data_IF_351595234254
#
_entry.id   IF_351595234254
#
_cell.length_a   1.000
_cell.length_b   1.000
_cell.length_c   1.000
_cell.angle_alpha   90.00
_cell.angle_beta   90.00
_cell.angle_gamma   90.00
#
_symmetry.space_group_name_H-M   'P 1'
#
loop_
_entity.id
_entity.type
_entity.pdbx_description
1 polymer ?
#
# COMPACT_ATOMS: atom_id res chain seq x y z
N UNK A 1 23.28 -12.91 -9.84
CA UNK A 1 23.41 -13.48 -8.63
C UNK A 1 21.85 -14.40 -8.41
N UNK A 2 22.09 -15.56 -7.33
CA UNK A 2 21.36 -15.80 -7.04
C UNK A 2 20.33 -15.04 -6.05
N UNK A 3 19.40 -14.56 -6.12
CA UNK A 3 18.85 -13.59 -4.67
C UNK A 3 17.98 -14.27 -3.22
N UNK A 4 18.29 -15.60 -3.47
CA UNK A 4 18.03 -16.68 -2.24
C UNK A 4 16.75 -16.46 -1.78
N UNK A 5 16.39 -16.20 -0.78
CA UNK A 5 14.93 -16.35 -0.05
C UNK A 5 14.50 -14.66 -0.37
N UNK A 6 15.30 -13.75 -0.49
CA UNK A 6 14.88 -12.44 -0.96
C UNK A 6 14.20 -11.94 -1.65
N UNK A 7 12.85 -11.30 -1.41
CA UNK A 7 11.91 -10.76 -2.09
C UNK A 7 12.23 -8.95 -2.56
N UNK A 8 11.95 -8.66 -4.06
CA UNK A 8 12.17 -7.37 -4.50
C UNK A 8 11.70 -6.56 -3.40
N UNK A 9 10.29 -6.66 -3.12
CA UNK A 9 9.76 -6.02 -2.11
C UNK A 9 8.96 -6.82 -1.18
N UNK A 10 9.30 -7.07 0.21
CA UNK A 10 8.72 -7.94 0.95
C UNK A 10 7.09 -6.99 1.25
N UNK A 11 6.54 -7.87 2.23
CA UNK A 11 5.15 -7.58 2.38
C UNK A 11 4.82 -6.31 3.12
N UNK A 12 4.20 -5.28 2.58
CA UNK A 12 4.07 -3.48 3.62
C UNK A 12 2.73 -3.68 3.18
N UNK A 13 2.26 -2.45 3.81
CA UNK A 13 1.24 -1.70 3.27
C UNK A 13 1.56 0.02 2.85
N UNK A 14 1.06 0.64 2.40
CA UNK A 14 1.32 2.04 1.66
C UNK A 14 0.65 2.87 2.94
N UNK A 15 1.25 3.67 3.63
CA UNK A 15 1.02 4.64 4.35
C UNK A 15 -0.11 5.83 3.25
N UNK A 16 0.05 6.07 2.67
CA UNK A 16 -0.78 7.25 1.41
C UNK A 16 -2.03 6.80 1.83
N UNK A 17 -3.17 8.12 0.91
CA UNK A 17 -3.83 7.65 0.43
C UNK A 17 -4.23 6.52 -0.95
N UNK A 18 -3.83 6.90 -1.89
CA UNK A 18 -4.04 5.75 -2.84
C UNK A 18 -2.53 5.73 -3.73
N UNK A 19 -1.85 4.66 -4.09
CA UNK A 19 -1.07 4.02 -4.86
C UNK A 19 -1.44 4.09 -6.51
N UNK A 20 -0.73 4.75 -7.38
CA UNK A 20 -0.55 4.25 -8.53
C UNK A 20 0.45 3.68 -9.18
N UNK A 21 0.29 2.76 -9.90
CA UNK A 21 1.49 2.24 -11.01
C UNK A 21 1.33 1.96 -12.38
N UNK A 22 1.99 2.12 -13.11
CA UNK A 22 1.93 2.22 -14.92
C UNK A 22 2.04 0.53 -14.75
N UNK A 23 1.24 -0.06 -15.38
CA UNK A 23 0.77 -1.34 -15.65
C UNK A 23 1.95 -2.41 -16.40
N UNK A 24 2.24 -1.57 -16.87
CA UNK A 24 3.95 -2.62 -17.43
C UNK A 24 5.07 -2.48 -16.44
N UNK A 25 4.89 -2.20 -15.41
CA UNK A 25 5.50 -2.49 -13.82
C UNK A 25 5.06 -3.68 -12.52
N UNK A 26 3.71 -3.94 -13.23
CA UNK A 26 3.09 -4.77 -12.52
C UNK A 26 3.71 -6.73 -12.43
N UNK A 27 4.89 -6.43 -12.82
CA UNK A 27 5.21 -8.12 -13.15
C UNK A 27 5.71 -8.27 -11.54
N UNK A 28 5.10 -9.76 -11.26
CA UNK A 28 5.31 -9.98 -9.90
C UNK A 28 4.55 -9.38 -8.80
N UNK A 29 4.23 -8.15 -8.56
CA UNK A 29 3.49 -7.51 -7.83
C UNK A 29 2.42 -9.00 -7.28
N UNK A 30 2.57 -9.37 -6.26
CA UNK A 30 0.82 -9.52 -5.62
C UNK A 30 0.22 -9.16 -4.41
N UNK A 31 -0.84 -9.33 -4.04
CA UNK A 31 -1.96 -9.07 -2.98
C UNK A 31 -2.49 -9.63 -1.93
N UNK A 32 -2.52 -9.58 -0.80
CA UNK A 32 -2.99 -10.33 -0.05
C UNK A 32 -4.94 -10.47 0.20
N UNK A 33 -5.27 -11.06 -0.36
CA UNK A 33 -7.02 -11.23 -0.51
C UNK A 33 -7.24 -11.66 0.96
N UNK A 34 -8.96 -11.69 1.03
CA UNK A 34 -9.66 -11.61 2.28
C UNK A 34 -9.60 -12.90 3.06
N UNK A 35 -9.13 -13.71 2.16
CA UNK A 35 -8.86 -15.07 2.12
C UNK A 35 -7.13 -15.38 3.20
N UNK A 36 -6.71 -14.73 2.70
CA UNK A 36 -5.10 -14.80 3.40
C UNK A 36 -4.62 -15.51 2.05
N UNK A 37 -4.54 -15.66 0.73
CA UNK A 37 -4.06 -16.34 -0.04
C UNK A 37 -3.58 -14.63 -0.74
N UNK A 38 -2.09 -15.12 -1.35
CA UNK A 38 -1.46 -14.19 -2.57
C UNK A 38 -2.04 -14.54 -4.27
N UNK A 39 -2.71 -13.63 -4.21
CA UNK A 39 -2.62 -12.99 -5.63
C UNK A 39 -2.25 -12.30 -6.30
N UNK A 40 -1.60 -12.92 -7.23
CA UNK A 40 -0.54 -12.15 -8.51
C UNK A 40 -1.15 -11.36 -9.06
N UNK A 41 -1.12 -10.32 -9.40
CA UNK A 41 -1.69 -9.17 -10.45
C UNK A 41 -0.91 -9.40 -11.63
N UNK A 42 -1.78 -9.08 -12.64
CA UNK A 42 -1.47 -8.90 -14.09
C UNK A 42 -2.05 -7.55 -14.43
N UNK A 43 -0.95 -6.92 -14.75
CA UNK A 43 -1.18 -5.22 -15.60
C UNK A 43 -2.25 -5.71 -17.04
N UNK A 44 -3.12 -4.95 -17.15
CA UNK A 44 -3.78 -4.64 -18.51
C UNK A 44 -2.72 -3.51 -19.03
N UNK A 45 -2.42 -3.78 -20.72
CA UNK A 45 -1.36 -2.15 -21.34
C UNK A 45 -2.42 -1.41 -21.52
N UNK A 46 -1.77 -0.46 -21.00
CA UNK A 46 -2.46 0.87 -20.71
C UNK A 46 -3.00 1.30 -19.72
N UNK A 47 -3.31 0.27 -18.62
CA UNK A 47 -3.98 0.82 -17.44
C UNK A 47 -3.20 1.21 -16.41
N UNK A 48 -3.64 1.45 -15.52
CA UNK A 48 -3.08 1.84 -14.14
C UNK A 48 -3.50 0.98 -12.53
N UNK A 49 -2.53 0.42 -12.09
CA UNK A 49 -2.71 -0.37 -11.10
C UNK A 49 -2.98 0.86 -10.01
N UNK A 50 -3.93 0.30 -8.67
CA UNK A 50 -4.59 1.54 -7.54
C UNK A 50 -5.04 0.44 -6.77
N UNK A 51 -3.81 0.78 -5.39
CA UNK A 51 -4.08 0.32 -4.40
C UNK A 51 -4.23 1.84 -2.89
N UNK A 52 -5.35 0.85 -2.46
CA UNK A 52 -5.45 1.53 -0.92
C UNK A 52 -4.44 1.89 0.09
N UNK A 53 -3.91 2.97 0.39
CA UNK A 53 -2.83 2.89 1.29
C UNK A 53 -3.83 3.33 3.02
N UNK A 54 -2.94 3.25 4.32
CA UNK A 54 -3.13 3.31 5.22
C UNK A 54 -4.67 4.15 5.99
N UNK A 55 -3.86 6.06 5.26
CA UNK A 55 -4.53 6.87 5.20
C UNK A 55 -6.12 6.85 4.92
N UNK A 56 -6.39 6.11 3.47
CA UNK A 56 -7.91 5.86 2.85
C UNK A 56 -8.59 5.09 4.12
N UNK A 57 -7.91 3.88 4.39
CA UNK A 57 -8.47 2.95 5.40
C UNK A 57 -9.12 3.98 6.64
N UNK A 58 -8.30 4.65 7.09
CA UNK A 58 -8.12 5.33 8.65
C UNK A 58 -9.45 6.47 8.56
N UNK A 59 -10.17 7.35 6.75
CA UNK A 59 -10.81 8.79 6.65
C UNK A 59 -12.01 7.66 6.21
N UNK A 60 -12.13 6.26 6.00
CA UNK A 60 -12.99 5.08 5.36
C UNK A 60 -13.80 4.39 6.47
N UNK A 61 -12.92 4.54 8.13
CA UNK A 61 -13.36 3.88 8.80
C UNK A 61 -12.93 2.15 8.45
N UNK A 62 -11.87 2.13 7.80
CA UNK A 62 -11.95 0.51 7.48
C UNK A 62 -12.95 0.27 6.25
N UNK A 63 -13.86 0.86 5.79
CA UNK A 63 -14.55 0.39 5.12
C UNK A 63 -13.94 -0.16 3.08
N UNK A 64 -12.66 1.14 3.37
CA UNK A 64 -11.76 0.36 2.60
C UNK A 64 -10.17 0.07 3.11
N UNK A 65 -10.21 -0.98 2.82
CA UNK A 65 -8.90 -1.61 3.37
C UNK A 65 -7.53 -1.35 2.98
N UNK A 66 -6.57 -0.81 3.94
CA UNK A 66 -5.36 -0.94 2.90
C UNK A 66 -4.89 -2.00 2.35
N UNK A 67 -4.45 -2.20 1.13
CA UNK A 67 -3.67 -3.11 0.61
C UNK A 67 -2.68 -4.42 0.67
N UNK A 68 -2.27 -5.27 1.87
CA UNK A 68 -1.01 -5.72 2.14
C UNK A 68 -0.58 -6.77 0.60
N UNK A 69 0.59 -5.78 0.36
CA UNK A 69 0.91 -6.46 -1.13
C UNK A 69 2.34 -6.64 -0.98
N UNK A 70 3.12 -7.37 -1.88
CA UNK A 70 4.69 -7.46 -1.77
C UNK A 70 4.96 -7.79 -3.70
N UNK A 71 6.14 -7.37 -3.69
CA UNK A 71 6.62 -8.18 -4.84
C UNK A 71 7.90 -9.09 -4.65
N UNK A 72 7.47 -10.07 -5.46
CA UNK A 72 8.10 -11.52 -5.74
C UNK A 72 9.42 -11.64 -6.92
N UNK A 73 10.13 -12.29 -6.82
CA UNK A 73 11.06 -12.80 -7.93
C UNK A 73 11.05 -13.31 -8.80
N UNK A 74 10.94 -13.01 -10.23
CA UNK A 74 10.36 -13.22 -11.32
C UNK A 74 11.21 -14.97 -11.40
N UNK A 75 10.54 -15.96 -12.34
CA UNK A 75 11.34 -16.97 -12.50
C UNK A 75 12.84 -16.87 -13.24
N UNK A 76 14.00 -17.85 -12.81
CA UNK A 76 15.21 -18.15 -12.83
C UNK A 76 15.94 -17.53 -13.84
N UNK A 77 14.94 -17.36 -15.17
CA UNK A 77 15.30 -17.41 -16.12
C UNK A 77 15.24 -15.82 -16.59
N UNK A 78 14.72 -14.85 -15.87
CA UNK A 78 14.48 -13.70 -16.10
C UNK A 78 15.29 -12.65 -15.00
N UNK A 79 16.19 -13.15 -14.48
CA UNK A 79 16.98 -12.99 -12.89
C UNK A 79 17.90 -11.34 -13.45
N UNK A 80 18.32 -12.05 -14.75
CA UNK A 80 19.12 -10.99 -15.26
C UNK A 80 18.80 -9.37 -16.12
N UNK A 81 17.81 -10.02 -16.18
CA UNK A 81 16.69 -8.51 -16.85
C UNK A 81 16.33 -7.50 -15.57
N UNK A 82 16.71 -6.26 -16.20
CA UNK A 82 16.29 -5.13 -15.11
C UNK A 82 14.83 -4.82 -15.23
N UNK A 83 14.04 -4.69 -14.00
CA UNK A 83 12.90 -4.34 -13.87
C UNK A 83 12.78 -2.86 -13.13
N UNK A 84 12.16 -1.56 -13.76
CA UNK A 84 11.48 -0.48 -13.28
C UNK A 84 10.45 -0.74 -13.24
N UNK A 85 9.87 0.25 -11.85
CA UNK A 85 8.99 0.27 -11.21
C UNK A 85 8.72 1.55 -10.95
N UNK A 86 7.42 2.39 -11.40
CA UNK A 86 7.37 3.90 -10.78
C UNK A 86 6.20 3.92 -10.30
N UNK A 87 6.14 4.06 -8.78
CA UNK A 87 4.57 4.27 -7.92
C UNK A 87 4.63 5.68 -7.76
N UNK A 88 3.18 5.79 -7.67
CA UNK A 88 3.66 7.39 -7.68
C UNK A 88 2.43 7.21 -6.48
N UNK A 89 2.36 8.14 -5.57
CA UNK A 89 2.00 8.15 -4.12
C UNK A 89 1.37 9.02 -3.81
N UNK A 90 0.02 9.24 -3.50
CA UNK A 90 -0.66 10.38 -3.47
C UNK A 90 -1.10 10.30 -2.10
N UNK A 91 -0.44 11.55 -1.18
CA UNK A 91 -0.53 11.98 -0.06
C UNK A 91 -1.68 13.20 0.09
N UNK A 92 -2.25 13.09 1.42
CA UNK A 92 -2.74 14.46 1.63
C UNK A 92 -1.71 15.44 2.03
N UNK A 93 -1.88 17.01 2.14
CA UNK A 93 -1.32 17.55 2.61
C UNK A 93 -1.34 17.83 4.05
N UNK A 94 -0.27 17.78 4.80
CA UNK A 94 0.14 17.26 6.30
C UNK A 94 -1.06 17.45 7.61
N UNK A 95 -1.73 18.97 6.86
CA UNK A 95 -2.72 19.48 8.57
C UNK A 95 -3.75 18.43 7.49
N UNK A 96 -4.32 17.93 6.57
CA UNK A 96 -5.67 17.19 6.21
C UNK A 96 -5.89 16.48 7.88
N UNK A 97 -6.74 16.58 7.96
CA UNK A 97 -7.21 15.68 8.89
C UNK A 97 -7.42 14.45 8.47
N UNK A 98 -7.59 13.00 9.43
CA UNK A 98 -7.58 11.54 8.83
C UNK A 98 -8.99 10.63 9.80
N UNK A 99 -9.70 11.91 10.45
CA UNK A 99 -10.96 11.79 11.19
C UNK A 99 -11.81 10.79 10.12
N UNK A 100 -12.96 9.64 11.19
CA UNK A 100 -13.45 9.08 10.16
C UNK A 100 -14.29 9.96 9.23
N UNK A 101 -14.84 9.80 7.96
CA UNK A 101 -15.63 10.24 7.45
C UNK A 101 -17.31 9.92 8.20
N UNK A 102 -18.17 10.60 8.55
CA UNK A 102 -19.31 10.46 9.26
C UNK A 102 -20.17 9.21 8.41
N UNK A 103 -20.39 9.36 7.12
CA UNK A 103 -20.90 8.32 6.62
C UNK A 103 -20.13 7.03 6.42
N UNK A 104 -19.41 6.87 6.87
CA UNK A 104 -18.20 5.84 7.11
C UNK A 104 -18.56 4.95 8.29
N UNK A 105 -19.09 5.81 9.51
CA UNK A 105 -19.58 5.31 10.93
C UNK A 105 -21.01 4.83 10.74
N UNK A 106 -21.63 3.93 11.46
CA UNK A 106 -22.62 3.19 11.77
C UNK A 106 -22.55 2.22 12.77
N UNK A 107 -23.89 1.85 13.63
CA UNK A 107 -23.76 0.78 14.45
C UNK A 107 -23.25 -0.52 14.56
N UNK A 108 -22.84 -1.21 12.94
CA UNK A 108 -22.64 -2.35 12.37
C UNK A 108 -20.84 -2.04 12.06
N UNK A 109 -20.70 -1.05 12.25
CA UNK A 109 -18.59 -0.06 11.98
C UNK A 109 -18.99 1.31 12.96
N UNK A 110 -18.99 0.85 14.23
CA UNK A 110 -18.17 1.75 15.49
C UNK A 110 -17.12 2.65 14.74
N UNK A 111 -16.65 3.58 15.31
CA UNK A 111 -15.78 4.49 14.87
C UNK A 111 -14.60 3.30 15.10
N UNK A 112 -13.60 3.19 14.63
CA UNK A 112 -12.34 2.33 14.84
C UNK A 112 -11.00 3.08 14.61
N UNK A 113 -11.08 4.29 14.74
CA UNK A 113 -9.47 5.13 14.55
C UNK A 113 -9.98 6.42 15.29
N UNK A 114 -8.97 6.75 15.96
CA UNK A 114 -8.81 7.83 16.71
C UNK A 114 -8.34 8.96 15.70
N UNK A 115 -8.11 10.19 16.28
CA UNK A 115 -8.57 11.98 15.26
C UNK A 115 -6.77 11.98 15.41
N UNK A 116 -6.09 12.32 13.92
CA UNK A 116 -4.49 12.76 13.72
C UNK A 116 -5.14 13.69 12.14
N UNK A 117 -3.71 14.16 12.25
CA UNK A 117 -3.71 14.80 10.85
C UNK A 117 -2.93 13.75 9.79
N UNK A 118 -2.44 13.83 8.94
CA UNK A 118 -1.78 13.03 7.90
C UNK A 118 -0.33 13.55 8.22
N UNK A 119 -0.04 14.66 8.57
CA UNK A 119 0.96 15.01 8.63
C UNK A 119 2.10 14.12 10.43
N UNK A 120 1.05 14.58 10.96
CA UNK A 120 1.46 13.26 12.23
C UNK A 120 1.63 12.40 12.33
N UNK A 121 0.04 11.37 11.82
CA UNK A 121 0.15 9.81 10.99
C UNK A 121 1.44 9.43 10.00
N UNK A 122 1.84 10.28 9.17
CA UNK A 122 2.91 10.09 8.55
C UNK A 122 3.88 9.90 9.01
N UNK A 123 4.32 11.08 9.85
CA UNK A 123 5.55 10.95 11.29
C UNK A 123 5.70 9.52 11.88
N UNK A 124 4.28 9.31 12.73
CA UNK A 124 4.75 8.24 13.34
C UNK A 124 4.92 6.68 12.72
N UNK A 125 4.58 6.85 11.90
CA UNK A 125 4.69 5.48 10.64
C UNK A 125 6.09 5.60 10.15
N UNK A 126 6.57 6.57 10.07
CA UNK A 126 8.20 6.80 9.74
C UNK A 126 9.19 6.77 10.48
N UNK A 127 8.47 6.58 12.32
CA UNK A 127 9.64 6.46 13.34
C UNK A 127 9.21 4.83 13.45
N UNK A 128 7.86 4.36 13.37
CA UNK A 128 7.81 2.81 13.50
C UNK A 128 8.77 2.17 12.42
N UNK A 129 8.59 2.30 11.39
CA UNK A 129 9.81 1.85 9.92
C UNK A 129 10.85 2.13 9.91
N UNK A 130 11.74 3.05 11.15
CA UNK A 130 13.24 3.57 11.39
C UNK A 130 13.38 4.37 10.40
N UNK A 131 13.16 5.24 9.86
CA UNK A 131 13.03 6.14 8.79
C UNK A 131 13.44 7.42 9.52
N UNK A 132 12.49 7.56 10.38
CA UNK A 132 12.82 8.82 11.15
C UNK A 132 13.19 8.54 12.64
N UNK A 133 14.41 9.10 13.44
CA UNK A 133 13.97 9.43 15.07
C UNK A 133 13.42 9.84 15.80
N UNK A 134 13.26 9.72 16.82
CA UNK A 134 11.81 10.39 17.95
C UNK A 134 12.87 11.96 17.85
#
# INVERSE_FOLDING_TARGET
SDPGDSVRAGQHEDINLITLLMGASAEGLEVLNKQGEWVGITAIPGSLVVNVGDMLQRLTNGYLKSTTHRVVNPPKEKWSEPRYSIPFFLHPVGKMPLNALAQCISDTRPRAFDDITAGDYLNERLVEIGLKKN
#
